data_IF_384098316414
#
_entry.id   IF_384098316414
#
_cell.length_a   1.000
_cell.length_b   1.000
_cell.length_c   1.000
_cell.angle_alpha   90.00
_cell.angle_beta   90.00
_cell.angle_gamma   90.00
#
_symmetry.space_group_name_H-M   'P 1'
#
loop_
_entity.id
_entity.type
_entity.pdbx_description
1 polymer ?
#
# COMPACT_ATOMS: atom_id res chain seq x y z
N UNK A 1 -35.27 39.97 -13.19
CA UNK A 1 -36.12 38.90 -11.64
C UNK A 1 -35.05 37.75 -11.05
N UNK A 2 -34.33 37.40 -11.90
CA UNK A 2 -33.59 35.95 -11.47
C UNK A 2 -32.61 36.30 -10.52
N UNK A 3 -31.38 37.10 -10.59
CA UNK A 3 -30.47 37.22 -9.85
C UNK A 3 -30.49 37.24 -7.89
N UNK A 4 -31.88 38.05 -7.85
CA UNK A 4 -32.00 38.02 -6.04
C UNK A 4 -32.55 37.29 -5.71
N UNK A 5 -33.12 36.08 -6.49
CA UNK A 5 -33.91 34.68 -5.98
C UNK A 5 -32.83 33.84 -5.89
N UNK A 6 -32.15 33.55 -6.76
CA UNK A 6 -30.72 32.97 -6.21
C UNK A 6 -29.62 33.46 -5.39
N UNK A 7 -29.63 34.70 -4.90
CA UNK A 7 -28.53 35.13 -3.70
C UNK A 7 -29.27 34.46 -2.29
N UNK A 8 -30.50 34.80 -2.36
CA UNK A 8 -31.34 34.67 -1.48
C UNK A 8 -31.11 33.16 -0.70
N UNK A 9 -31.59 32.16 -2.04
CA UNK A 9 -31.49 30.74 -1.73
C UNK A 9 -29.86 30.25 -1.18
N UNK A 10 -28.52 30.98 -1.72
CA UNK A 10 -27.61 30.51 -1.58
C UNK A 10 -26.88 30.80 0.43
N UNK A 11 -27.81 32.35 0.92
CA UNK A 11 -27.36 32.76 2.10
C UNK A 11 -28.10 32.01 2.43
N UNK A 12 -29.42 31.60 2.37
CA UNK A 12 -29.90 30.37 3.80
C UNK A 12 -29.02 28.84 3.54
N UNK A 13 -28.61 28.55 2.74
CA UNK A 13 -27.78 27.25 2.48
C UNK A 13 -27.12 27.38 2.94
N UNK A 14 -26.12 28.66 3.26
CA UNK A 14 -24.76 28.58 3.58
C UNK A 14 -25.08 28.94 5.42
N UNK A 15 -26.49 29.99 5.56
CA UNK A 15 -26.80 29.95 7.04
C UNK A 15 -27.45 28.01 7.82
N UNK A 16 -27.65 27.34 6.99
CA UNK A 16 -28.10 26.01 7.72
C UNK A 16 -26.57 25.39 7.42
N UNK A 17 -25.66 25.36 6.82
CA UNK A 17 -24.61 24.23 6.77
C UNK A 17 -24.11 24.89 8.31
N UNK A 18 -23.59 26.33 8.68
CA UNK A 18 -23.43 27.11 9.36
C UNK A 18 -24.32 26.67 11.01
N UNK A 19 -25.45 26.64 10.62
CA UNK A 19 -26.18 25.61 11.63
C UNK A 19 -25.71 24.28 12.37
N UNK A 20 -26.07 23.64 11.19
CA UNK A 20 -25.59 21.80 11.36
C UNK A 20 -24.17 21.94 12.08
N UNK A 21 -22.86 22.75 11.35
CA UNK A 21 -21.80 22.63 12.18
C UNK A 21 -21.78 23.59 13.84
N UNK A 22 -23.03 24.39 14.18
CA UNK A 22 -22.92 24.71 15.45
C UNK A 22 -21.77 26.36 15.58
N UNK A 23 -21.94 26.77 14.10
CA UNK A 23 -21.04 28.31 13.75
C UNK A 23 -21.52 29.35 13.64
N UNK A 24 -23.05 28.85 13.89
CA UNK A 24 -23.61 30.26 13.78
C UNK A 24 -23.82 31.56 15.11
N UNK A 25 -23.59 32.40 14.64
CA UNK A 25 -23.32 33.65 15.16
C UNK A 25 -25.32 34.08 16.20
N UNK A 26 -25.68 35.04 17.11
CA UNK A 26 -26.80 35.25 17.25
C UNK A 26 -27.13 35.89 16.25
N UNK A 27 -26.68 37.01 15.21
CA UNK A 27 -27.64 37.62 14.29
C UNK A 27 -28.16 36.78 13.20
N UNK A 28 -26.73 35.84 13.07
CA UNK A 28 -27.33 34.80 11.51
C UNK A 28 -28.17 34.00 12.36
N UNK A 29 -28.19 33.19 13.42
CA UNK A 29 -29.44 32.76 14.02
C UNK A 29 -30.97 33.71 14.18
N UNK A 30 -30.89 34.53 14.32
CA UNK A 30 -31.98 35.25 14.14
C UNK A 30 -32.46 35.71 12.52
N UNK A 31 -31.54 35.76 11.71
CA UNK A 31 -31.43 35.96 10.25
C UNK A 31 -32.35 34.65 9.60
N UNK A 32 -31.66 33.62 9.91
CA UNK A 32 -32.32 32.05 9.69
C UNK A 32 -33.79 31.73 9.83
N UNK A 33 -33.69 32.13 11.29
CA UNK A 33 -35.43 32.22 11.76
C UNK A 33 -36.16 32.68 11.70
N UNK A 34 -36.11 33.82 10.78
CA UNK A 34 -36.82 34.61 10.00
C UNK A 34 -36.98 34.31 8.37
N UNK A 35 -35.73 33.54 7.91
CA UNK A 35 -35.91 33.05 6.56
C UNK A 35 -37.17 31.65 6.60
N UNK A 36 -36.47 30.92 7.29
CA UNK A 36 -37.54 29.49 7.64
C UNK A 36 -38.90 29.49 8.22
N UNK A 37 -38.98 30.44 8.84
CA UNK A 37 -41.11 31.22 8.58
C UNK A 37 -41.24 31.91 7.71
N UNK A 38 -40.44 32.61 6.79
CA UNK A 38 -41.26 32.75 5.67
C UNK A 38 -40.74 32.24 4.54
N UNK A 39 -40.81 30.46 4.36
CA UNK A 39 -40.64 29.61 3.44
C UNK A 39 -40.50 28.22 4.10
N UNK A 40 -41.86 27.73 3.67
CA UNK A 40 -41.69 26.21 3.80
C UNK A 40 -41.48 25.15 3.29
N UNK A 41 -40.41 25.79 2.42
CA UNK A 41 -39.76 24.78 1.52
C UNK A 41 -38.67 24.87 1.96
N UNK A 42 -37.76 25.42 2.52
CA UNK A 42 -36.84 25.90 2.75
C UNK A 42 -36.65 25.29 4.32
N UNK A 43 -38.32 25.07 5.14
CA UNK A 43 -38.11 24.55 6.19
C UNK A 43 -38.07 23.15 6.27
N UNK A 44 -38.99 22.47 5.49
CA UNK A 44 -38.84 21.29 4.79
C UNK A 44 -37.12 20.63 4.55
N UNK A 45 -36.36 21.96 4.08
CA UNK A 45 -35.15 21.33 3.58
C UNK A 45 -34.56 21.07 4.71
N UNK A 46 -33.98 22.23 5.57
CA UNK A 46 -33.70 22.32 6.59
C UNK A 46 -33.51 21.09 7.72
N UNK A 47 -34.59 20.60 7.81
CA UNK A 47 -35.36 19.26 8.59
C UNK A 47 -35.11 18.15 7.89
N UNK A 48 -34.38 17.91 6.96
CA UNK A 48 -34.02 16.62 6.03
C UNK A 48 -32.31 16.67 6.11
N UNK A 49 -31.73 17.88 6.34
CA UNK A 49 -30.36 18.20 6.39
C UNK A 49 -30.00 17.63 8.10
N UNK A 50 -30.64 18.05 8.90
CA UNK A 50 -31.05 17.50 10.60
C UNK A 50 -30.86 16.18 10.34
N UNK A 51 -31.70 15.74 9.62
CA UNK A 51 -32.08 14.34 9.66
C UNK A 51 -30.90 13.30 9.23
N UNK A 52 -30.24 14.23 8.45
CA UNK A 52 -28.66 13.18 7.54
C UNK A 52 -27.83 13.21 8.77
N UNK A 53 -27.54 14.76 9.20
CA UNK A 53 -26.17 14.60 10.01
C UNK A 53 -26.61 14.00 11.89
N UNK A 54 -27.98 13.38 11.98
CA UNK A 54 -28.13 12.99 13.16
C UNK A 54 -27.95 11.35 12.70
N UNK A 55 -28.01 10.71 11.48
CA UNK A 55 -28.34 9.64 11.03
C UNK A 55 -26.46 8.87 10.77
N UNK A 56 -25.58 9.94 10.32
CA UNK A 56 -24.13 9.92 10.24
C UNK A 56 -23.32 9.87 11.60
N UNK A 57 -23.94 10.87 12.25
CA UNK A 57 -23.14 11.11 13.67
C UNK A 57 -23.40 10.11 14.65
N UNK A 58 -24.47 9.05 14.64
CA UNK A 58 -25.31 7.74 14.76
C UNK A 58 -24.57 6.76 14.61
N UNK A 59 -23.73 6.37 13.41
CA UNK A 59 -22.53 6.07 12.58
C UNK A 59 -21.33 5.56 13.56
N UNK A 60 -21.43 4.79 14.70
CA UNK A 60 -20.04 4.83 14.98
C UNK A 60 -19.22 3.69 14.60
N UNK A 61 -17.79 4.77 14.08
CA UNK A 61 -16.87 3.60 13.62
C UNK A 61 -16.58 2.45 14.48
N UNK A 62 -17.02 1.51 13.57
CA UNK A 62 -15.93 -0.02 14.58
C UNK A 62 -14.85 0.13 14.31
N UNK A 63 -13.88 0.20 15.58
CA UNK A 63 -12.67 0.04 15.22
C UNK A 63 -12.48 -1.58 14.99
N UNK A 64 -11.84 -1.68 14.16
CA UNK A 64 -11.02 -3.18 13.89
C UNK A 64 -10.08 -4.17 14.87
N UNK A 65 -10.63 -5.26 14.96
CA UNK A 65 -10.31 -5.69 16.71
C UNK A 65 -8.70 -5.67 16.41
N UNK A 66 -7.76 -5.91 17.77
CA UNK A 66 -6.54 -6.09 17.68
C UNK A 66 -5.69 -7.08 16.72
N UNK A 67 -6.63 -8.03 17.25
CA UNK A 67 -6.01 -9.42 16.43
C UNK A 67 -5.94 -8.90 14.98
N UNK A 68 -6.47 -8.27 14.00
CA UNK A 68 -6.68 -8.10 12.57
C UNK A 68 -5.28 -7.36 12.57
N UNK A 69 -4.66 -6.14 13.69
CA UNK A 69 -3.68 -5.51 13.35
C UNK A 69 -2.38 -6.10 13.35
N UNK A 70 -2.10 -6.95 14.51
CA UNK A 70 -0.76 -8.27 14.70
C UNK A 70 -0.77 -9.04 13.19
N UNK A 71 -1.85 -9.15 13.03
CA UNK A 71 -1.43 -10.37 12.19
C UNK A 71 -1.12 -9.76 10.94
N UNK A 72 -1.60 -8.08 10.83
CA UNK A 72 -1.41 -7.34 9.35
C UNK A 72 0.52 -7.05 9.55
N UNK A 73 1.03 -6.51 10.71
CA UNK A 73 2.04 -6.30 11.26
C UNK A 73 2.96 -7.68 11.03
N UNK A 74 2.97 -8.74 11.72
CA UNK A 74 3.19 -9.78 11.17
C UNK A 74 3.47 -10.24 10.15
N UNK A 75 2.89 -10.03 9.22
CA UNK A 75 2.70 -10.98 7.54
C UNK A 75 3.50 -9.86 6.90
N UNK A 76 3.33 -8.71 6.88
CA UNK A 76 4.32 -7.38 6.39
C UNK A 76 5.58 -7.38 6.35
N UNK A 77 5.79 -7.08 7.57
CA UNK A 77 7.45 -6.92 8.03
C UNK A 77 8.65 -7.82 7.72
N UNK A 78 7.82 -9.46 8.04
CA UNK A 78 8.49 -10.66 8.16
C UNK A 78 8.86 -10.83 6.42
N UNK A 79 7.85 -10.41 5.53
CA UNK A 79 7.89 -10.79 4.17
C UNK A 79 8.85 -9.80 3.28
N UNK A 80 8.66 -8.61 3.59
CA UNK A 80 9.93 -7.51 3.11
C UNK A 80 11.54 -7.66 3.16
N UNK A 81 10.93 -7.85 4.74
CA UNK A 81 12.88 -7.86 5.13
C UNK A 81 13.33 -8.98 4.48
N UNK A 82 12.80 -10.32 4.40
CA UNK A 82 13.49 -11.54 4.07
C UNK A 82 13.41 -11.88 2.63
N UNK A 83 12.56 -10.70 1.43
CA UNK A 83 12.63 -10.73 0.65
C UNK A 83 13.75 -9.70 0.07
N UNK A 84 13.83 -8.60 0.85
CA UNK A 84 15.33 -7.71 0.22
C UNK A 84 16.54 -8.31 0.66
N UNK A 85 16.33 -9.23 1.64
CA UNK A 85 17.61 -10.13 2.18
C UNK A 85 18.19 -10.93 0.92
N UNK A 86 16.69 -11.84 0.45
CA UNK A 86 17.58 -12.71 -1.22
C UNK A 86 17.92 -12.08 -1.90
N UNK A 87 16.84 -10.37 -2.47
CA UNK A 87 17.48 -10.04 -3.47
C UNK A 87 18.66 -9.69 -3.62
N UNK A 88 19.09 -8.87 -2.36
CA UNK A 88 20.27 -8.32 -2.43
C UNK A 88 21.72 -9.53 -2.06
N UNK A 89 21.49 -11.08 -1.73
CA UNK A 89 22.19 -12.19 -1.71
C UNK A 89 22.26 -12.30 -2.52
N UNK A 90 21.21 -12.53 -3.67
CA UNK A 90 21.46 -13.24 -5.73
C UNK A 90 22.33 -12.10 -6.34
N UNK A 91 21.80 -11.09 -5.96
CA UNK A 91 22.48 -9.73 -6.18
C UNK A 91 24.45 -9.68 -6.72
N UNK A 92 24.36 -10.11 -4.96
CA UNK A 92 26.00 -9.99 -4.35
C UNK A 92 26.47 -11.06 -5.24
N UNK A 93 25.78 -12.32 -5.12
CA UNK A 93 26.37 -13.35 -5.51
C UNK A 93 26.29 -13.49 -7.23
N UNK A 94 25.43 -13.01 -7.59
CA UNK A 94 25.74 -12.97 -9.19
C UNK A 94 27.01 -12.41 -9.83
N UNK A 95 27.51 -11.11 -9.00
CA UNK A 95 28.77 -10.01 -9.18
C UNK A 95 29.55 -10.70 -8.46
N UNK A 96 29.53 -11.41 -7.68
CA UNK A 96 30.38 -12.26 -6.97
C UNK A 96 31.32 -13.22 -8.22
N UNK A 97 30.28 -13.93 -9.01
CA UNK A 97 30.27 -14.96 -9.70
C UNK A 97 31.07 -14.83 -10.80
N UNK A 98 29.92 -13.42 -11.57
CA UNK A 98 30.77 -12.81 -12.68
C UNK A 98 32.24 -12.53 -12.34
N UNK A 99 32.77 -11.83 -11.78
CA UNK A 99 34.15 -11.26 -11.19
C UNK A 99 35.19 -12.82 -11.26
N UNK A 100 34.62 -13.70 -10.46
CA UNK A 100 35.10 -14.44 -10.24
C UNK A 100 35.31 -15.20 -11.59
N UNK A 101 34.38 -15.64 -12.62
CA UNK A 101 34.70 -16.14 -13.80
C UNK A 101 35.34 -15.49 -14.87
N UNK A 102 35.18 -14.35 -14.38
CA UNK A 102 36.15 -12.94 -15.53
C UNK A 102 37.75 -13.14 -15.41
N UNK A 103 37.57 -13.47 -13.87
CA UNK A 103 39.51 -13.54 -13.15
C UNK A 103 39.81 -15.21 -13.88
N UNK A 104 39.05 -15.97 -13.54
CA UNK A 104 39.29 -16.87 -13.96
C UNK A 104 39.54 -17.33 -15.19
N UNK A 105 38.93 -16.65 -15.92
CA UNK A 105 39.20 -17.01 -17.83
C UNK A 105 40.23 -16.11 -17.84
N UNK A 106 40.87 -14.97 -17.57
CA UNK A 106 41.91 -14.16 -17.63
C UNK A 106 42.69 -15.51 -17.74
N UNK A 107 42.75 -15.52 -16.02
CA UNK A 107 44.46 -16.10 -15.69
C UNK A 107 44.58 -17.03 -16.69
N UNK A 108 43.75 -17.95 -16.77
CA UNK A 108 43.73 -19.34 -18.18
C UNK A 108 44.10 -18.86 -19.37
N UNK A 109 43.47 -17.46 -19.67
CA UNK A 109 43.56 -16.79 -21.44
C UNK A 109 45.35 -16.58 -21.39
N UNK A 110 45.74 -16.45 -20.08
CA UNK A 110 47.16 -15.01 -20.45
C UNK A 110 47.92 -16.62 -20.22
N UNK A 111 47.92 -17.70 -19.78
CA UNK A 111 48.46 -19.11 -19.82
C UNK A 111 48.97 -20.00 -20.57
N UNK A 112 49.33 -19.58 -21.76
CA UNK A 112 50.07 -20.24 -23.33
C UNK A 112 50.00 -22.16 -22.74
N UNK A 113 50.45 -22.09 -21.56
CA UNK A 113 50.58 -23.70 -20.89
C UNK A 113 49.52 -24.79 -20.60
N UNK A 114 48.38 -24.02 -20.63
CA UNK A 114 47.02 -24.86 -20.39
C UNK A 114 46.27 -25.47 -21.22
N UNK A 115 46.45 -26.91 -21.30
CA UNK A 115 46.11 -27.56 -22.05
C UNK A 115 44.17 -27.34 -22.74
N UNK A 116 43.85 -27.31 -24.11
CA UNK A 116 42.58 -26.82 -23.93
C UNK A 116 41.16 -27.41 -23.62
N UNK A 117 41.51 -28.67 -23.30
CA UNK A 117 40.73 -29.75 -22.39
C UNK A 117 39.75 -29.12 -21.08
N UNK A 118 41.17 -28.22 -20.71
CA UNK A 118 41.02 -27.94 -19.02
C UNK A 118 40.47 -26.74 -19.05
N UNK A 119 40.49 -25.68 -20.05
CA UNK A 119 39.74 -24.69 -20.69
C UNK A 119 38.29 -24.99 -20.64
N UNK A 120 38.11 -26.17 -21.22
CA UNK A 120 36.57 -26.76 -21.70
C UNK A 120 36.12 -27.20 -20.13
N UNK A 121 36.77 -27.78 -19.39
CA UNK A 121 36.13 -28.30 -18.07
C UNK A 121 35.84 -27.42 -17.04
N UNK A 122 36.51 -26.02 -17.19
CA UNK A 122 36.31 -24.80 -16.17
C UNK A 122 35.40 -24.05 -16.84
N UNK A 123 35.32 -24.00 -17.88
CA UNK A 123 34.21 -23.43 -18.63
C UNK A 123 32.57 -23.96 -18.28
N UNK A 124 32.47 -25.58 -18.87
CA UNK A 124 31.50 -26.11 -17.93
C UNK A 124 31.54 -26.41 -16.69
N UNK A 125 32.07 -26.35 -15.88
CA UNK A 125 32.00 -26.21 -14.32
C UNK A 125 32.20 -24.96 -13.69
N UNK A 126 31.84 -23.98 -14.53
CA UNK A 126 31.26 -22.77 -14.04
C UNK A 126 29.87 -22.45 -14.84
N UNK A 127 29.68 -22.64 -16.10
CA UNK A 127 27.86 -22.37 -16.23
C UNK A 127 27.67 -24.02 -15.75
N UNK A 128 27.96 -24.80 -14.90
CA UNK A 128 26.75 -25.81 -14.50
C UNK A 128 27.17 -24.79 -13.18
N UNK A 129 27.92 -24.91 -12.35
CA UNK A 129 28.12 -24.07 -10.95
C UNK A 129 26.84 -22.64 -11.26
N UNK A 130 26.65 -21.87 -12.08
CA UNK A 130 25.79 -21.54 -11.90
C UNK A 130 24.23 -21.58 -12.37
N UNK A 131 24.22 -22.64 -13.11
CA UNK A 131 23.04 -23.21 -13.26
C UNK A 131 22.25 -23.73 -12.35
N UNK A 132 23.07 -24.27 -10.90
CA UNK A 132 22.79 -25.15 -10.17
C UNK A 132 22.79 -23.88 -9.25
N UNK A 133 23.31 -22.93 -9.09
CA UNK A 133 23.09 -21.58 -8.00
C UNK A 133 21.26 -20.91 -8.52
N UNK A 134 20.91 -20.83 -10.09
CA UNK A 134 19.87 -20.48 -10.04
C UNK A 134 19.18 -21.31 -9.47
N UNK A 135 19.13 -22.29 -10.03
CA UNK A 135 17.97 -23.78 -9.73
C UNK A 135 17.67 -23.83 -8.09
N UNK A 136 18.95 -23.65 -7.33
CA UNK A 136 18.86 -23.56 -6.19
C UNK A 136 18.02 -22.69 -5.33
N UNK A 137 18.53 -21.31 -5.99
CA UNK A 137 17.86 -19.57 -5.29
C UNK A 137 16.51 -20.12 -6.14
N UNK A 138 16.25 -20.14 -7.00
CA UNK A 138 14.52 -20.76 -7.64
C UNK A 138 14.20 -21.78 -7.13
N UNK A 139 14.29 -22.73 -6.39
CA UNK A 139 13.11 -23.63 -5.57
C UNK A 139 13.71 -23.21 -4.30
N UNK A 140 14.37 -22.76 -3.14
CA UNK A 140 14.33 -21.92 -2.28
C UNK A 140 13.27 -21.12 -2.68
N UNK A 141 13.09 -19.93 -3.46
CA UNK A 141 12.14 -18.86 -3.67
C UNK A 141 10.56 -19.43 -3.89
N UNK A 142 10.26 -20.80 -4.68
CA UNK A 142 9.00 -21.02 -5.14
C UNK A 142 8.71 -22.40 -3.58
N UNK A 143 9.48 -23.21 -2.82
CA UNK A 143 8.59 -23.93 -1.81
C UNK A 143 8.55 -22.94 -0.82
N UNK A 144 8.97 -22.02 -0.57
CA UNK A 144 8.85 -20.88 0.36
C UNK A 144 7.29 -19.99 0.33
N UNK A 145 7.05 -20.21 -0.94
CA UNK A 145 5.74 -19.33 -1.17
C UNK A 145 4.45 -20.99 -0.87
N UNK A 146 4.44 -21.93 -1.06
CA UNK A 146 3.69 -22.92 -1.16
C UNK A 146 3.62 -23.72 0.33
N UNK A 147 4.38 -23.33 1.45
CA UNK A 147 4.50 -24.07 2.63
C UNK A 147 2.94 -24.12 3.65
N UNK A 148 2.18 -24.43 3.11
CA UNK A 148 0.98 -24.95 3.84
C UNK A 148 0.52 -25.20 5.22
N UNK A 149 2.28 -25.89 5.76
CA UNK A 149 2.17 -26.57 7.00
C UNK A 149 3.13 -25.58 7.94
N UNK A 150 3.11 -24.09 7.76
CA UNK A 150 3.34 -23.32 8.99
C UNK A 150 1.77 -23.49 9.88
N UNK A 151 1.74 -24.28 10.92
CA UNK A 151 0.64 -23.97 11.71
C UNK A 151 0.04 -24.99 12.85
N UNK A 152 0.31 -26.32 12.36
CA UNK A 152 -0.19 -27.35 13.16
C UNK A 152 0.85 -27.78 14.54
N UNK A 153 0.11 -26.92 15.13
CA UNK A 153 0.44 -26.95 16.34
C UNK A 153 -0.05 -28.93 16.73
N UNK A 154 0.77 -29.87 17.08
CA UNK A 154 0.22 -30.93 17.51
C UNK A 154 -0.15 -30.91 19.14
#
# INVERSE_FOLDING_TARGET
>A
MSKRHDAHSERAHALMMAALDGELTAQDHDELERMLSGDADLSAEFERLKNVKEVTTTMTFREPPEEVWETYWEKVYNRSERAVAWTLISAGLAILYGWGCWHAVHSILANTGIPWFIKFAIFAAATGGGILFISVAREKWFTRKRDTYKGVLR
#
